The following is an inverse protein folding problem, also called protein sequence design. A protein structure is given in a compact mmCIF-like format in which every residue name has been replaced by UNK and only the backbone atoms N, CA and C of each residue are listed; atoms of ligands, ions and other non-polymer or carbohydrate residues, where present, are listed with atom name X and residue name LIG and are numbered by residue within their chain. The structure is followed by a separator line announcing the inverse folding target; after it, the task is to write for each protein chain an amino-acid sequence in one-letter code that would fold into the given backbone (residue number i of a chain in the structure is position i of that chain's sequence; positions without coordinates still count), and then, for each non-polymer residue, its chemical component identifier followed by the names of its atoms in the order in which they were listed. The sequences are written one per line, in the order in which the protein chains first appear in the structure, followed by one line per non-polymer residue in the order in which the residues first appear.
data_IF_115404140066
#
_entry.id   IF_115404140066
#
_cell.length_a   1.000
_cell.length_b   1.000
_cell.length_c   1.000
_cell.angle_alpha   90.00
_cell.angle_beta   90.00
_cell.angle_gamma   90.00
#
_symmetry.space_group_name_H-M   'P 1'
#
loop_
_entity.id
_entity.type
_entity.pdbx_description
1 polymer ?
#
# COMPACT_ATOMS: atom_id res chain seq x y z
N UNK A 1 16.89 2.31 -27.55
CA UNK A 1 15.79 2.32 -26.90
C UNK A 1 15.28 3.22 -26.21
N UNK A 2 14.32 4.22 -26.64
CA UNK A 2 13.81 4.83 -25.75
C UNK A 2 12.77 3.80 -24.32
N UNK A 3 13.28 3.72 -23.20
CA UNK A 3 12.65 2.57 -22.41
C UNK A 3 11.33 3.56 -22.16
N UNK A 4 10.05 3.35 -22.73
CA UNK A 4 9.19 3.98 -22.55
C UNK A 4 8.46 3.40 -20.94
N UNK A 5 9.08 4.53 -20.09
CA UNK A 5 8.85 4.31 -18.51
C UNK A 5 6.78 5.23 -18.04
N UNK A 6 6.31 4.63 -18.32
CA UNK A 6 4.63 3.95 -18.25
C UNK A 6 4.74 4.19 -16.40
N UNK A 7 3.56 4.84 -16.38
CA UNK A 7 2.99 4.72 -14.79
C UNK A 7 3.49 3.17 -13.95
N UNK A 8 2.66 2.53 -15.14
CA UNK A 8 2.19 0.75 -14.88
C UNK A 8 3.90 0.52 -14.60
N UNK A 9 5.09 0.58 -15.04
CA UNK A 9 6.41 -0.25 -15.32
C UNK A 9 6.93 0.64 -13.71
N UNK A 10 6.82 2.24 -13.30
CA UNK A 10 6.85 2.56 -11.77
C UNK A 10 6.02 2.07 -10.98
N UNK A 11 4.41 1.85 -11.01
CA UNK A 11 3.75 1.02 -10.08
C UNK A 11 4.48 -0.04 -9.74
N UNK A 12 4.57 -1.34 -10.33
CA UNK A 12 5.54 -2.57 -10.50
C UNK A 12 6.28 -2.26 -9.79
N UNK A 13 7.64 -1.60 -9.78
CA UNK A 13 8.48 -1.43 -9.08
C UNK A 13 7.82 -0.70 -7.28
N UNK A 14 7.03 -0.17 -7.16
CA UNK A 14 6.40 0.56 -5.89
C UNK A 14 5.46 -0.47 -5.22
N UNK A 15 5.02 -1.28 -5.86
CA UNK A 15 4.32 -2.31 -5.36
C UNK A 15 5.29 -3.36 -4.58
N UNK A 16 6.57 -3.81 -5.51
CA UNK A 16 7.51 -4.39 -4.90
C UNK A 16 8.18 -3.77 -3.87
N UNK A 17 8.41 -2.77 -3.61
CA UNK A 17 8.95 -1.67 -2.48
C UNK A 17 8.42 -1.95 -1.53
N UNK A 18 7.24 -1.36 -1.55
CA UNK A 18 5.90 -1.25 -0.92
C UNK A 18 6.07 -2.81 0.44
N UNK A 19 5.63 -3.56 -0.74
CA UNK A 19 5.61 -4.93 0.06
C UNK A 19 6.35 -5.37 0.97
N UNK A 20 8.04 -5.12 0.31
CA UNK A 20 9.41 -5.60 1.00
C UNK A 20 9.40 -4.73 2.14
N UNK A 21 9.01 -3.17 2.31
CA UNK A 21 9.15 -2.08 3.26
C UNK A 21 8.08 -2.70 4.03
N UNK A 22 7.00 -2.90 4.02
CA UNK A 22 5.64 -3.42 5.32
C UNK A 22 6.10 -4.84 5.86
N UNK A 23 6.84 -5.86 4.80
CA UNK A 23 7.47 -7.11 5.31
C UNK A 23 8.68 -7.08 6.49
N UNK A 24 9.27 -5.66 5.60
CA UNK A 24 10.90 -5.59 6.78
C UNK A 24 10.34 -4.87 8.10
N UNK A 25 9.26 -3.48 7.89
CA UNK A 25 8.60 -3.38 9.59
C UNK A 25 7.68 -4.09 10.53
N UNK A 26 7.60 -5.14 9.53
CA UNK A 26 6.39 -5.96 10.31
C UNK A 26 7.65 -7.54 10.91
N UNK A 27 8.44 -7.54 10.24
CA UNK A 27 9.86 -8.28 10.91
C UNK A 27 10.36 -7.76 12.47
N UNK A 28 11.07 -6.49 11.85
CA UNK A 28 11.72 -5.73 12.48
C UNK A 28 10.94 -5.30 13.99
N UNK A 29 9.96 -4.56 13.97
CA UNK A 29 8.68 -4.68 15.13
C UNK A 29 8.02 -5.32 15.67
N UNK A 30 7.62 -6.67 14.92
CA UNK A 30 7.12 -7.67 15.49
C UNK A 30 7.38 -8.53 16.99
N UNK A 31 6.81 -8.78 17.87
CA UNK A 31 7.47 -9.65 18.65
C UNK A 31 7.46 -11.29 17.96
N UNK A 32 8.26 -11.86 19.12
CA UNK A 32 9.27 -13.04 18.53
C UNK A 32 7.87 -14.16 18.37
N UNK A 33 6.61 -14.05 18.68
CA UNK A 33 5.72 -14.85 18.80
C UNK A 33 4.82 -14.47 17.33
N UNK A 34 4.87 -13.48 17.17
CA UNK A 34 4.57 -13.01 15.50
C UNK A 34 5.48 -13.59 14.19
N UNK A 35 6.86 -13.60 14.69
CA UNK A 35 8.04 -13.38 13.81
C UNK A 35 8.12 -14.93 13.96
N UNK A 36 7.71 -15.99 14.76
CA UNK A 36 7.83 -17.36 14.52
C UNK A 36 6.34 -17.81 13.61
N UNK A 37 5.82 -16.86 13.49
CA UNK A 37 4.33 -17.44 12.65
C UNK A 37 4.76 -16.47 10.98
N UNK A 38 5.14 -17.68 10.34
CA UNK A 38 5.49 -17.28 8.90
C UNK A 38 4.37 -16.63 8.74
N UNK A 39 2.56 -17.75 8.37
CA UNK A 39 1.70 -17.10 7.95
C UNK A 39 1.33 -15.84 7.94
N UNK A 40 1.17 -15.12 9.52
CA UNK A 40 0.79 -14.05 10.22
C UNK A 40 1.61 -13.00 9.25
N UNK A 41 2.74 -13.42 9.30
CA UNK A 41 3.59 -11.98 8.61
C UNK A 41 3.45 -12.03 6.92
N UNK A 42 2.80 -12.85 6.62
CA UNK A 42 2.89 -13.00 4.68
C UNK A 42 1.29 -12.36 4.66
N UNK A 43 0.18 -12.71 5.54
CA UNK A 43 -0.53 -11.84 5.72
C UNK A 43 -0.63 -10.36 5.68
N UNK A 44 0.49 -10.07 7.02
CA UNK A 44 0.25 -8.59 7.36
C UNK A 44 0.61 -8.30 6.03
N UNK A 45 1.51 -8.50 5.23
CA UNK A 45 2.00 -7.75 3.60
C UNK A 45 0.75 -7.29 3.01
N UNK A 46 0.17 -8.45 3.05
CA UNK A 46 -1.07 -8.09 2.00
C UNK A 46 -2.36 -7.37 2.73
N UNK A 47 -2.38 -7.38 4.31
CA UNK A 47 -3.36 -6.99 4.80
C UNK A 47 -3.23 -5.36 5.27
N UNK A 48 -1.73 -5.12 5.73
CA UNK A 48 -1.64 -4.13 6.04
C UNK A 48 -2.02 -2.40 5.11
N UNK A 49 -1.39 -3.07 3.87
CA UNK A 49 -1.76 -1.97 3.25
C UNK A 49 -2.01 -2.15 1.42
N UNK A 50 -3.40 -2.87 1.54
CA UNK A 50 -4.36 -3.09 0.54
C UNK A 50 -4.48 -2.02 -0.73
N UNK A 51 -4.45 -2.18 -1.51
CA UNK A 51 -4.95 -1.22 -2.34
C UNK A 51 -5.97 0.09 -2.11
N UNK A 52 -7.52 -0.43 -1.61
CA UNK A 52 -8.19 0.33 -0.91
C UNK A 52 -7.43 1.51 -0.20
N UNK A 53 -6.72 1.08 0.90
CA UNK A 53 -6.19 2.20 1.37
C UNK A 53 -4.97 2.85 0.52
N UNK A 54 -4.03 2.76 -0.56
CA UNK A 54 -3.43 3.66 -1.23
C UNK A 54 -4.54 4.51 -1.60
N UNK A 55 -5.57 4.13 -2.57
CA UNK A 55 -6.47 4.94 -3.01
C UNK A 55 -7.14 5.70 -2.01
N UNK A 56 -7.49 6.06 -0.90
CA UNK A 56 -7.64 6.80 -0.15
C UNK A 56 -6.75 7.53 0.19
N UNK A 57 -5.70 6.80 0.65
CA UNK A 57 -4.56 8.12 1.02
C UNK A 57 -4.30 9.08 -0.52
N UNK A 58 -4.20 8.79 -1.90
CA UNK A 58 -3.86 9.29 -2.69
C UNK A 58 -5.52 10.43 -2.51
N UNK A 59 -6.92 10.06 -2.57
CA UNK A 59 -7.76 10.89 -2.73
C UNK A 59 -7.80 12.22 -1.40
N UNK A 60 -7.84 11.13 -0.59
CA UNK A 60 -8.08 11.95 0.75
C UNK A 60 -6.97 12.84 1.61
N UNK A 61 -5.81 12.62 1.45
CA UNK A 61 -4.88 12.93 1.81
C UNK A 61 -3.26 13.81 1.06
N UNK A 62 -3.74 13.44 -0.35
CA UNK A 62 -2.42 13.68 -0.95
C UNK A 62 -3.19 14.36 -2.01
N UNK A 63 -4.36 14.40 -2.33
CA UNK A 63 -5.80 14.93 -3.34
C UNK A 63 -5.00 15.17 -4.89
N UNK A 64 -4.65 13.62 -5.15
CA UNK A 64 -3.73 13.33 -6.27
C UNK A 64 -4.96 14.08 -7.59
N UNK A 65 -5.87 14.06 -7.35
CA UNK A 65 -6.48 14.40 -8.43
C UNK A 65 -6.08 15.59 -9.09
N UNK A 66 -5.87 16.81 -8.72
CA UNK A 66 -5.16 18.02 -8.75
C UNK A 66 -4.11 17.46 -9.38
N UNK A 67 -3.47 16.68 -9.68
CA UNK A 67 -1.53 16.98 -9.91
C UNK A 67 -1.80 15.49 -11.39
N UNK A 68 -2.91 14.85 -11.50
CA UNK A 68 -2.92 13.96 -12.24
C UNK A 68 -3.27 14.36 -14.05
N UNK A 69 -2.25 13.93 -14.52
CA UNK A 69 -2.49 14.08 -15.72
C UNK A 69 -2.84 13.56 -16.96
N UNK A 70 -4.40 13.62 -17.06
CA UNK A 70 -5.65 12.83 -17.97
C UNK A 70 -5.39 13.31 -19.10
N UNK A 71 -5.77 12.29 -20.00
CA UNK A 71 -6.57 12.47 -21.67
C UNK A 71 -7.40 12.99 -21.70
N UNK A 72 -8.40 13.06 -22.90
CA UNK A 72 -9.42 14.66 -22.90
C UNK A 72 -10.71 13.64 -22.83
N UNK A 73 -10.62 12.53 -22.03
CA UNK A 73 -11.99 11.65 -21.32
C UNK A 73 -11.95 11.88 -20.78
N UNK A 74 -13.45 12.31 -19.95
CA UNK A 74 -14.27 12.47 -19.21
C UNK A 74 -14.73 11.86 -17.83
N UNK A 75 -13.52 10.82 -17.61
CA UNK A 75 -13.57 9.85 -17.16
C UNK A 75 -13.26 10.08 -15.24
N UNK A 76 -13.88 9.60 -14.48
CA UNK A 76 -13.58 10.01 -13.25
C UNK A 76 -12.61 9.01 -12.78
N UNK A 77 -10.97 9.28 -12.21
CA UNK A 77 -10.15 8.65 -11.73
C UNK A 77 -10.80 7.45 -10.82
N UNK A 78 -10.74 5.98 -11.12
CA UNK A 78 -10.64 4.70 -10.21
C UNK A 78 -10.10 4.35 -9.45
N UNK A 79 -10.62 3.75 -8.52
CA UNK A 79 -9.58 3.62 -7.25
C UNK A 79 -8.32 3.03 -7.43
N UNK A 80 -8.64 2.00 -8.09
CA UNK A 80 -7.13 0.89 -9.19
C UNK A 80 -6.00 1.92 -9.46
N UNK A 81 -6.73 3.37 -10.32
CA UNK A 81 -5.74 4.23 -10.66
C UNK A 81 -4.87 5.45 -9.31
N UNK A 82 -5.78 5.56 -8.61
CA UNK A 82 -5.45 5.91 -7.33
C UNK A 82 -4.51 5.18 -6.37
N UNK A 83 -4.74 3.75 -6.52
CA UNK A 83 -3.63 2.88 -5.87
C UNK A 83 -2.43 2.98 -6.83
N UNK A 84 -2.33 2.62 -8.04
CA UNK A 84 -1.36 2.44 -8.71
C UNK A 84 -0.26 3.85 -9.40
N UNK A 85 -1.18 5.32 -9.20
CA UNK A 85 -0.53 6.56 -9.10
C UNK A 85 0.03 6.48 -7.67
N UNK A 86 -0.21 5.95 -6.58
CA UNK A 86 0.52 5.93 -5.29
C UNK A 86 1.79 4.91 -5.54
N UNK A 87 1.27 3.74 -5.53
CA UNK A 87 2.48 2.89 -6.03
C UNK A 87 3.90 3.65 -6.56
N UNK A 88 3.08 3.82 -8.67
CA UNK A 88 4.31 4.65 -9.22
C UNK A 88 5.14 5.85 -8.64
N UNK A 89 4.09 6.44 -7.53
CA UNK A 89 5.34 7.25 -6.95
C UNK A 89 6.33 6.98 -5.66
N UNK A 90 5.85 6.06 -5.57
CA UNK A 90 6.66 5.16 -4.47
C UNK A 90 7.80 4.88 -5.21
N UNK A 91 7.25 3.72 -6.87
CA UNK A 91 8.78 3.49 -7.41
C UNK A 91 9.52 4.47 -8.18
N UNK A 92 8.91 5.80 -8.29
CA UNK A 92 9.42 6.82 -8.60
C UNK A 92 11.07 7.40 -7.73
N UNK A 93 9.80 7.27 -5.99
CA UNK A 93 10.97 7.81 -5.48
C UNK A 93 12.25 6.77 -4.84
N UNK A 94 11.76 5.36 -4.78
CA UNK A 94 12.76 4.06 -5.02
C UNK A 94 13.81 4.22 -6.21
N UNK A 95 13.77 4.55 -7.21
CA UNK A 95 14.38 4.49 -8.05
C UNK A 95 15.50 5.71 -8.36
N UNK A 96 14.80 7.34 -7.38
CA UNK A 96 15.17 8.21 -7.86
C UNK A 96 16.66 8.35 -6.47
N UNK A 97 16.34 7.53 -5.25
CA UNK A 97 17.21 6.86 -4.11
C UNK A 97 18.14 6.62 -4.95
N UNK A 98 19.15 7.03 -4.52
CA UNK A 98 20.80 5.76 -4.86
C UNK A 98 20.39 4.54 -4.08
N UNK A 99 21.84 4.04 -4.27
CA UNK A 99 22.06 2.69 -3.35
C UNK A 99 22.35 3.32 -1.84
N UNK A 100 22.66 4.64 -1.62
CA UNK A 100 23.14 4.95 -0.30
C UNK A 100 22.08 5.24 0.63
N UNK A 101 20.55 5.89 -0.06
CA UNK A 101 19.88 6.33 -0.13
C UNK A 101 18.32 5.64 0.29
N UNK A 102 18.17 4.84 0.34
CA UNK A 102 16.87 3.80 0.60
C UNK A 102 16.25 3.88 2.09
N UNK A 103 17.09 4.42 2.82
CA UNK A 103 16.16 4.91 4.32
C UNK A 103 15.14 5.93 4.05
N UNK A 104 15.26 6.62 2.63
CA UNK A 104 14.32 7.24 2.71
C UNK A 104 12.86 7.25 2.19
N UNK A 105 12.94 6.01 1.66
CA UNK A 105 11.67 5.42 0.79
C UNK A 105 10.97 4.70 1.63
N UNK A 106 12.12 3.91 2.83
CA UNK A 106 11.53 3.19 3.86
C UNK A 106 10.28 3.77 4.99
N UNK A 107 11.41 5.16 5.12
CA UNK A 107 11.05 6.58 6.17
C UNK A 107 9.57 6.97 5.60
N UNK A 108 9.01 7.00 4.35
CA UNK A 108 7.99 7.33 3.42
C UNK A 108 6.99 6.40 3.55
N UNK A 109 7.31 4.90 3.44
CA UNK A 109 6.62 3.89 3.70
C UNK A 109 6.15 3.61 5.21
N UNK A 110 7.19 3.41 5.45
CA UNK A 110 6.72 3.60 7.55
C UNK A 110 5.84 4.43 7.61
N UNK A 111 5.64 6.00 7.26
CA UNK A 111 5.06 7.30 7.63
C UNK A 111 3.42 6.91 6.93
N UNK A 112 3.51 5.83 5.80
CA UNK A 112 1.95 5.70 4.88
C UNK A 112 1.19 4.66 5.88
N UNK A 113 2.38 3.74 6.62
CA UNK A 113 1.31 2.16 6.79
C UNK A 113 1.39 2.20 8.89
N UNK A 114 1.93 2.95 9.49
CA UNK A 114 2.85 2.76 10.96
C UNK A 114 1.30 2.64 11.72
N UNK A 115 0.49 3.20 12.19
CA UNK A 115 -1.26 3.16 12.34
C UNK A 115 -1.40 1.77 12.01
N UNK A 116 -1.51 0.98 10.89
CA UNK A 116 -2.07 -0.12 10.48
C UNK A 116 -1.19 -1.19 10.78
N UNK A 117 0.14 -1.02 10.86
CA UNK A 117 1.18 -1.98 11.00
C UNK A 117 1.14 -1.97 12.62
N UNK A 118 0.89 -1.27 13.41
CA UNK A 118 0.56 -1.04 14.94
C UNK A 118 -0.25 -1.84 15.31
N UNK A 119 -1.60 -1.72 14.61
CA UNK A 119 -2.51 -1.94 15.08
C UNK A 119 -2.72 -3.80 14.29
N UNK A 120 -1.71 -4.09 13.30
CA UNK A 120 -1.67 -5.52 13.00
C UNK A 120 -1.19 -6.25 14.04
N UNK A 121 0.30 -5.42 14.49
CA UNK A 121 0.81 -6.03 15.45
C UNK A 121 0.15 -6.71 17.31
N UNK A 122 -0.37 -5.75 17.42
CA UNK A 122 -1.25 -5.58 18.60
C UNK A 122 -2.47 -6.27 18.57
N UNK A 123 -2.99 -6.52 17.97
CA UNK A 123 -4.26 -7.28 17.77
C UNK A 123 -4.03 -8.90 17.93
N UNK A 124 -4.78 -9.65 18.25
CA UNK A 124 -5.20 -10.81 18.64
C UNK A 124 -5.38 -11.50 17.25
N UNK A 125 -5.16 -13.30 17.08
CA UNK A 125 -5.09 -14.08 15.41
C UNK A 125 -6.87 -13.58 15.52
N UNK A 126 -7.66 -14.02 16.49
CA UNK A 126 -8.97 -13.79 16.12
C UNK A 126 -9.62 -12.21 15.77
N UNK A 127 -8.95 -11.47 16.38
CA UNK A 127 -9.49 -10.19 16.06
C UNK A 127 -9.20 -9.76 14.52
N UNK A 128 -7.82 -10.17 14.22
CA UNK A 128 -7.72 -9.89 12.19
C UNK A 128 -8.77 -11.03 11.43
N UNK A 129 -9.06 -12.30 11.91
CA UNK A 129 -9.78 -12.59 11.30
C UNK A 129 -11.12 -12.42 10.92
N UNK A 130 -11.92 -11.53 11.99
CA UNK A 130 -12.98 -11.10 12.20
C UNK A 130 -13.55 -9.50 11.31
N UNK A 131 -12.27 -9.09 11.11
CA UNK A 131 -12.09 -7.95 10.47
C UNK A 131 -11.81 -8.04 8.66
N UNK A 132 -11.84 -8.65 8.33
CA UNK A 132 -11.80 -9.80 7.09
C UNK A 132 -13.23 -9.89 6.52
N UNK A 133 -14.21 -10.54 7.25
CA UNK A 133 -15.34 -11.07 6.90
C UNK A 133 -16.14 -9.42 7.51
N UNK A 134 -15.95 -9.06 8.54
CA UNK A 134 -16.89 -7.48 8.25
C UNK A 134 -17.18 -6.94 7.30
N UNK A 135 -15.96 -6.51 6.39
CA UNK A 135 -15.57 -5.74 5.52
C UNK A 135 -15.94 -5.97 4.18
N UNK A 136 -15.78 -7.38 3.60
CA UNK A 136 -16.51 -7.99 2.40
C UNK A 136 -17.81 -8.10 2.94
N UNK A 137 -18.36 -8.31 4.13
CA UNK A 137 -19.81 -7.97 4.03
C UNK A 137 -20.65 -7.08 4.22
N UNK A 138 -20.16 -5.86 4.73
CA UNK A 138 -20.29 -4.60 4.33
C UNK A 138 -20.75 -4.23 2.95
N UNK A 139 -19.72 -4.72 2.22
CA UNK A 139 -19.61 -4.03 1.03
C UNK A 139 -20.91 -5.29 -0.49
N UNK A 140 -20.67 -6.28 -0.01
CA UNK A 140 -21.49 -7.12 -0.71
C UNK A 140 -23.05 -6.45 -0.07
N UNK A 141 -22.97 -6.06 0.54
CA UNK A 141 -24.31 -5.42 1.03
C UNK A 141 -24.43 -3.66 0.71
N UNK A 142 -23.53 -2.99 -0.15
CA UNK A 142 -23.14 -1.46 -0.50
C UNK A 142 -23.70 -1.68 -2.18
N UNK A 143 -23.15 -3.02 -2.53
CA UNK A 143 -23.20 -3.27 -4.30
C UNK A 143 -24.84 -3.94 -4.92
N UNK A 144 -25.84 -4.02 -3.61
CA UNK A 144 -27.33 -4.31 -4.06
C UNK A 144 -28.07 -3.25 -4.45
N UNK A 145 -27.40 -1.65 -3.75
CA UNK A 145 -28.29 -0.62 -3.87
C UNK A 145 -28.32 0.50 -5.03
#
# INVERSE_FOLDING_TARGET
MAFHRDLTSLAFVGDAVLKYSVARFLFLKGRDELIKKRNELHEGTQKVVPNRVLAAIAQEKLHLEEYLIRGNSPRFVSMNMYADCIEAILGAIALDCGPNQQQVIFSVIEKICADRVEKWLTETPTDRSQHGLSNDIKFMMAEID
#
